data_IF_487426468294
#
_entry.id   IF_487426468294
#
_cell.length_a   1.000
_cell.length_b   1.000
_cell.length_c   1.000
_cell.angle_alpha   90.00
_cell.angle_beta   90.00
_cell.angle_gamma   90.00
#
_symmetry.space_group_name_H-M   'P 1'
#
loop_
_entity.id
_entity.type
_entity.pdbx_description
1 polymer ?
#
# COMPACT_ATOMS: atom_id res chain seq x y z
N UNK A 1 -31.10 8.27 25.56
CA UNK A 1 -31.18 9.06 26.53
C UNK A 1 -29.58 9.06 26.06
N UNK A 2 -28.74 10.44 26.37
CA UNK A 2 -27.44 10.59 25.40
C UNK A 2 -26.26 10.08 26.98
N UNK A 3 -25.40 9.26 26.40
CA UNK A 3 -24.07 8.51 27.01
C UNK A 3 -23.43 9.87 26.06
N UNK A 4 -22.46 10.66 26.82
CA UNK A 4 -21.21 11.50 26.14
C UNK A 4 -20.35 10.75 26.77
N UNK A 5 -18.99 10.48 25.96
CA UNK A 5 -17.83 9.96 26.49
C UNK A 5 -17.12 10.94 27.42
N UNK A 6 -16.51 10.56 28.05
CA UNK A 6 -15.70 11.49 28.71
C UNK A 6 -14.02 10.82 28.28
N UNK A 7 -13.59 11.77 27.72
CA UNK A 7 -11.95 11.36 27.74
C UNK A 7 -11.45 12.01 28.96
N UNK A 8 -11.00 10.76 29.76
CA UNK A 8 -10.49 10.87 31.02
C UNK A 8 -8.94 11.03 30.40
N UNK A 9 -8.17 11.95 30.74
CA UNK A 9 -7.17 12.00 30.36
C UNK A 9 -6.52 11.81 31.83
N UNK A 10 -5.43 10.79 31.66
CA UNK A 10 -4.85 10.93 32.86
C UNK A 10 -3.43 11.23 32.47
N UNK A 11 -3.07 12.47 32.98
CA UNK A 11 -1.43 12.29 33.03
C UNK A 11 -0.62 11.23 33.50
N UNK A 12 0.55 10.51 32.69
CA UNK A 12 1.49 10.28 33.20
C UNK A 12 2.68 10.80 32.09
N UNK A 13 3.55 11.48 32.79
CA UNK A 13 4.68 12.40 31.81
C UNK A 13 5.19 11.40 31.10
N UNK A 14 5.01 10.40 30.26
CA UNK A 14 5.53 9.67 29.43
C UNK A 14 6.23 10.79 27.99
N UNK A 15 6.79 12.31 27.81
CA UNK A 15 7.69 12.26 27.31
C UNK A 15 9.08 12.02 27.24
N UNK A 16 10.16 12.26 26.33
CA UNK A 16 11.53 12.11 26.15
C UNK A 16 11.70 13.65 25.58
N UNK A 17 13.19 14.02 26.38
CA UNK A 17 13.35 15.51 25.82
C UNK A 17 14.72 14.97 25.06
N UNK A 18 14.95 15.12 23.72
CA UNK A 18 16.27 15.20 22.85
C UNK A 18 16.67 16.53 22.85
N UNK A 19 18.55 16.79 23.36
CA UNK A 19 19.29 17.64 23.12
C UNK A 19 20.38 17.55 22.30
N UNK A 20 19.69 18.25 21.61
CA UNK A 20 20.98 18.48 20.16
C UNK A 20 22.00 19.03 20.96
N UNK A 21 23.39 18.84 19.53
CA UNK A 21 24.53 19.53 20.03
C UNK A 21 24.89 20.92 19.63
N UNK A 22 24.02 21.67 19.00
CA UNK A 22 23.20 23.13 18.62
C UNK A 22 22.83 23.81 19.64
N UNK A 23 22.41 22.86 21.11
CA UNK A 23 21.77 23.72 22.53
C UNK A 23 20.44 23.88 21.97
N UNK A 24 19.22 23.17 20.83
CA UNK A 24 18.02 22.86 20.91
C UNK A 24 17.49 21.82 21.62
N UNK A 25 16.59 21.47 21.45
CA UNK A 25 15.79 20.31 22.26
C UNK A 25 14.42 19.84 21.31
N UNK A 26 14.30 18.79 21.26
CA UNK A 26 12.88 18.17 21.32
C UNK A 26 12.41 17.48 22.13
N UNK A 27 11.42 17.61 22.31
CA UNK A 27 10.20 16.99 23.36
C UNK A 27 9.28 16.06 22.19
N UNK A 28 9.11 14.83 22.82
CA UNK A 28 9.03 13.57 22.18
C UNK A 28 7.53 13.20 22.83
N UNK A 29 6.81 13.35 22.40
CA UNK A 29 5.61 12.71 22.83
C UNK A 29 5.21 11.17 22.94
N UNK A 30 5.21 9.91 23.71
CA UNK A 30 5.36 9.24 23.94
C UNK A 30 3.76 8.70 23.39
N UNK A 31 3.04 7.83 22.17
CA UNK A 31 2.07 7.08 21.73
C UNK A 31 1.77 5.72 21.94
N UNK A 32 0.81 5.26 22.79
CA UNK A 32 0.56 4.18 22.53
C UNK A 32 -0.66 4.08 21.66
N UNK A 33 -1.04 3.54 20.59
CA UNK A 33 -1.92 3.19 19.61
C UNK A 33 -2.49 1.85 19.31
N UNK A 34 -3.89 1.54 19.67
CA UNK A 34 -4.18 0.37 19.68
C UNK A 34 -5.89 0.46 18.45
N UNK A 35 -5.47 -1.00 18.01
CA UNK A 35 -6.38 -0.65 17.21
C UNK A 35 -8.00 -0.98 17.88
N UNK A 36 -8.83 -1.22 16.74
CA UNK A 36 -9.81 -1.20 17.25
C UNK A 36 -10.94 -2.57 17.28
N UNK A 37 -9.57 -3.41 17.21
CA UNK A 37 -9.98 -4.87 17.50
C UNK A 37 -9.17 -5.59 19.34
N UNK A 38 -8.31 -4.60 19.80
CA UNK A 38 -7.82 -5.23 21.04
C UNK A 38 -8.61 -4.99 22.33
N UNK A 39 -8.81 -6.13 22.65
CA UNK A 39 -9.89 -7.08 23.41
C UNK A 39 -9.11 -6.69 25.02
N UNK A 40 -9.38 -5.34 25.67
CA UNK A 40 -9.05 -4.84 26.96
C UNK A 40 -10.17 -5.04 28.20
N UNK A 41 -11.13 -6.35 27.74
CA UNK A 41 -11.65 -7.28 29.10
C UNK A 41 -10.23 -7.68 29.81
N UNK A 42 -10.82 -7.28 30.98
CA UNK A 42 -9.94 -7.84 32.62
C UNK A 42 -8.51 -6.63 32.49
N UNK A 43 -8.33 -6.03 31.79
CA UNK A 43 -7.41 -4.98 31.76
C UNK A 43 -7.88 -3.37 32.70
N UNK A 44 -7.07 -3.86 33.77
CA UNK A 44 -7.51 -2.73 35.51
C UNK A 44 -6.60 -2.00 35.24
N UNK A 45 -5.30 -2.10 34.42
CA UNK A 45 -3.73 -0.76 35.70
C UNK A 45 -3.13 -1.26 34.09
N UNK A 46 -2.00 -0.19 33.90
CA UNK A 46 -0.59 -0.02 33.14
C UNK A 46 -0.15 -1.11 33.15
N UNK A 47 -0.02 -1.89 34.88
CA UNK A 47 0.17 -3.22 34.40
C UNK A 47 0.19 -4.30 33.80
N UNK A 48 -1.44 -4.47 33.48
CA UNK A 48 -1.88 -5.23 33.00
C UNK A 48 -2.05 -4.90 31.47
N UNK A 49 -1.94 -3.82 30.77
CA UNK A 49 -1.65 -3.50 29.45
C UNK A 49 -0.27 -4.10 29.32
N UNK A 50 0.94 -3.36 30.18
CA UNK A 50 2.53 -4.10 29.84
C UNK A 50 2.42 -5.84 29.98
N UNK A 51 2.00 -6.36 30.58
CA UNK A 51 1.94 -8.23 30.55
C UNK A 51 0.96 -8.78 29.43
N UNK A 52 -0.08 -8.21 29.17
CA UNK A 52 -0.65 -8.32 27.64
C UNK A 52 -0.52 -7.78 26.57
N UNK A 53 0.37 -6.74 26.39
CA UNK A 53 0.97 -6.00 25.00
C UNK A 53 2.00 -5.98 24.70
N UNK A 54 2.88 -5.78 25.63
CA UNK A 54 4.18 -5.10 25.76
C UNK A 54 5.13 -6.31 25.71
N UNK A 55 4.57 -7.57 26.64
CA UNK A 55 5.62 -8.29 26.83
C UNK A 55 5.29 -9.45 26.10
N UNK A 56 6.05 -10.19 25.00
CA UNK A 56 5.83 -11.01 24.51
C UNK A 56 5.94 -12.76 25.47
N UNK A 57 4.52 -13.52 25.12
CA UNK A 57 4.37 -14.00 25.46
C UNK A 57 5.75 -15.26 25.90
N UNK A 58 6.40 -16.09 26.95
CA UNK A 58 7.38 -17.16 27.60
C UNK A 58 6.70 -18.02 26.61
N UNK A 59 7.10 -18.29 25.73
CA UNK A 59 6.33 -20.00 25.09
C UNK A 59 7.36 -20.82 25.84
N UNK A 60 7.24 -21.43 26.94
CA UNK A 60 7.79 -22.92 27.13
C UNK A 60 7.55 -24.09 26.72
N UNK A 61 7.89 -24.51 25.23
CA UNK A 61 7.88 -25.67 24.84
C UNK A 61 7.21 -26.39 26.00
N UNK A 62 6.44 -26.93 26.11
CA UNK A 62 5.62 -28.40 26.77
C UNK A 62 4.90 -28.12 25.62
N UNK A 63 4.37 -30.08 25.19
CA UNK A 63 4.02 -30.79 24.58
C UNK A 63 3.36 -31.08 25.49
N UNK A 64 1.83 -30.87 25.78
CA UNK A 64 1.18 -31.87 26.06
C UNK A 64 -0.53 -31.50 25.44
N UNK A 65 -1.03 -32.43 24.99
CA UNK A 65 -2.47 -32.79 23.80
C UNK A 65 -3.13 -32.63 25.43
N UNK A 66 -3.72 -31.88 25.43
CA UNK A 66 -5.68 -31.66 26.37
C UNK A 66 -6.68 -31.64 25.52
N UNK A 67 -7.51 -32.48 24.99
CA UNK A 67 -9.20 -32.16 24.61
C UNK A 67 -9.37 -31.65 24.83
N UNK A 68 -10.38 -30.50 24.84
CA UNK A 68 -11.67 -29.62 25.13
C UNK A 68 -12.49 -30.03 24.58
N UNK A 69 -13.26 -31.24 25.13
CA UNK A 69 -14.61 -31.04 25.44
C UNK A 69 -15.64 -29.67 25.64
N UNK A 70 -16.20 -29.40 24.40
CA UNK A 70 -17.04 -28.70 24.70
C UNK A 70 -18.53 -29.33 26.26
N UNK A 71 -19.09 -28.36 27.00
CA UNK A 71 -20.39 -28.99 27.52
C UNK A 71 -21.44 -28.57 27.00
N UNK A 72 -22.48 -30.27 26.67
CA UNK A 72 -23.87 -29.54 26.30
C UNK A 72 -24.61 -28.76 27.27
N UNK A 73 -25.25 -27.94 26.85
CA UNK A 73 -26.13 -27.43 27.34
C UNK A 73 -27.82 -27.20 26.85
N UNK A 74 -28.34 -28.00 26.96
CA UNK A 74 -29.96 -28.19 26.00
C UNK A 74 -30.85 -27.13 26.93
N UNK A 75 -31.40 -26.26 25.88
CA UNK A 75 -32.81 -25.80 26.39
C UNK A 75 -33.44 -25.74 25.17
N UNK A 76 -34.78 -26.84 25.39
CA UNK A 76 -35.59 -27.08 24.07
C UNK A 76 -37.00 -26.58 24.75
N UNK A 77 -37.26 -25.63 23.29
CA UNK A 77 -38.26 -25.46 23.15
C UNK A 77 -39.13 -25.36 21.96
N UNK A 78 -40.05 -26.19 21.90
CA UNK A 78 -41.17 -26.63 20.69
C UNK A 78 -41.71 -26.67 19.73
N UNK A 79 -41.71 -26.27 18.46
CA UNK A 79 -42.84 -25.90 17.48
C UNK A 79 -43.55 -24.75 17.57
N UNK A 80 -43.64 -23.84 15.99
CA UNK A 80 -44.96 -24.33 15.20
C UNK A 80 -43.55 -23.96 13.91
N UNK A 81 -44.45 -24.84 12.58
CA UNK A 81 -43.57 -24.26 11.12
C UNK A 81 -44.86 -23.46 10.77
N UNK A 82 -43.90 -23.08 9.38
CA UNK A 82 -44.61 -23.09 8.24
C UNK A 82 -43.65 -22.42 7.32
N UNK A 83 -43.46 -22.89 6.18
CA UNK A 83 -42.81 -23.03 5.02
C UNK A 83 -42.75 -22.05 4.66
N UNK A 84 -41.83 -21.44 4.08
CA UNK A 84 -41.09 -20.35 2.94
C UNK A 84 -39.69 -20.99 2.62
N UNK A 85 -39.62 -21.49 1.45
CA UNK A 85 -38.20 -21.97 0.86
C UNK A 85 -37.82 -20.72 -0.13
N UNK A 86 -37.01 -20.11 0.85
CA UNK A 86 -36.03 -18.91 0.63
C UNK A 86 -34.49 -19.30 0.00
N UNK A 87 -33.99 -18.82 -0.74
CA UNK A 87 -32.39 -19.59 -1.08
C UNK A 87 -31.88 -18.96 0.04
N UNK A 88 -30.63 -19.44 0.47
CA UNK A 88 -29.84 -19.04 1.55
C UNK A 88 -28.89 -18.33 0.16
N UNK A 89 -28.81 -17.47 0.56
CA UNK A 89 -27.63 -16.70 -0.01
C UNK A 89 -26.52 -16.43 1.68
N UNK A 90 -25.55 -16.94 1.23
CA UNK A 90 -24.53 -16.75 2.20
C UNK A 90 -24.48 -15.44 2.20
N UNK A 91 -24.64 -14.70 3.23
CA UNK A 91 -24.70 -13.32 4.05
C UNK A 91 -22.72 -13.18 4.16
N UNK A 92 -22.26 -12.88 3.66
CA UNK A 92 -20.84 -12.42 3.43
C UNK A 92 -20.46 -10.85 4.47
N UNK A 93 -19.39 -11.94 5.58
CA UNK A 93 -19.46 -10.80 6.37
C UNK A 93 -19.08 -9.65 5.97
N UNK A 94 -19.57 -8.81 6.84
CA UNK A 94 -19.33 -7.05 6.46
C UNK A 94 -17.61 -6.74 6.97
N UNK A 95 -17.52 -6.11 6.27
CA UNK A 95 -16.08 -5.27 6.56
C UNK A 95 -16.32 -4.18 7.85
N UNK A 96 -15.50 -3.93 8.98
CA UNK A 96 -16.10 -3.49 9.78
C UNK A 96 -15.85 -2.08 9.48
N UNK A 97 -17.05 -1.01 9.74
CA UNK A 97 -17.13 0.56 9.21
C UNK A 97 -17.87 0.40 7.73
N UNK A 98 -17.76 -0.68 7.28
CA UNK A 98 -18.69 -0.67 5.82
C UNK A 98 -19.99 -1.45 5.65
N UNK A 99 -20.59 -1.36 4.56
CA UNK A 99 -22.20 -2.12 4.46
C UNK A 99 -21.82 -3.34 4.26
N UNK A 100 -22.99 -4.13 4.00
CA UNK A 100 -22.59 -5.46 3.74
C UNK A 100 -22.19 -6.12 2.17
N UNK A 101 -21.05 -6.49 1.72
CA UNK A 101 -20.60 -6.21 0.40
C UNK A 101 -21.16 -7.18 -0.47
N UNK A 102 -20.98 -6.68 -1.85
CA UNK A 102 -21.76 -7.79 -2.95
C UNK A 102 -20.73 -8.58 -3.42
N UNK A 103 -19.50 -8.47 -3.15
CA UNK A 103 -18.17 -9.40 -3.11
C UNK A 103 -16.71 -8.91 -2.27
N UNK A 104 -16.11 -9.56 -2.13
CA UNK A 104 -14.94 -8.76 -1.15
C UNK A 104 -13.68 -10.77 -1.42
N UNK A 105 -12.72 -9.68 -1.11
CA UNK A 105 -11.61 -10.59 -1.34
C UNK A 105 -11.53 -11.09 0.28
N UNK A 106 -10.65 -12.49 0.27
CA UNK A 106 -10.44 -13.29 1.66
C UNK A 106 -9.64 -12.00 3.02
N UNK A 107 -8.93 -11.20 2.05
CA UNK A 107 -8.38 -10.22 3.15
C UNK A 107 -9.02 -8.80 3.55
N UNK A 108 -10.07 -9.24 2.96
CA UNK A 108 -10.66 -7.97 3.35
C UNK A 108 -10.53 -6.61 3.07
N UNK A 109 -9.59 -6.56 2.23
CA UNK A 109 -8.92 -5.43 1.80
C UNK A 109 -9.29 -4.61 0.54
N UNK A 110 -10.13 -5.13 -0.16
CA UNK A 110 -10.93 -5.25 -1.65
C UNK A 110 -12.02 -5.95 -1.50
N UNK A 111 -13.05 -5.11 -1.99
CA UNK A 111 -14.25 -4.79 -1.84
C UNK A 111 -15.21 -4.53 -2.59
N UNK A 112 -16.51 -4.59 -3.40
CA UNK A 112 -17.86 -4.49 -4.04
C UNK A 112 -18.61 -3.80 -3.44
N UNK A 113 -19.50 -2.61 -3.29
CA UNK A 113 -20.69 -2.23 -2.92
C UNK A 113 -21.73 -1.81 -3.63
N UNK A 114 -22.82 -1.97 -3.42
CA UNK A 114 -23.95 -1.42 -4.76
C UNK A 114 -24.68 -0.42 -3.70
N UNK A 115 -24.67 0.86 -4.14
CA UNK A 115 -25.50 1.85 -3.70
C UNK A 115 -26.99 1.67 -4.17
N UNK A 116 -28.09 1.55 -3.07
CA UNK A 116 -28.97 1.06 -3.40
C UNK A 116 -29.69 2.74 -2.51
N UNK A 117 -29.37 4.04 -2.38
CA UNK A 117 -29.92 5.14 -1.54
C UNK A 117 -30.65 5.66 -3.37
N UNK A 118 -31.54 6.55 -2.84
CA UNK A 118 -32.15 7.09 -4.28
C UNK A 118 -31.36 8.48 -4.94
N UNK A 119 -31.60 7.60 -6.36
CA UNK A 119 -30.72 8.56 -7.31
C UNK A 119 -29.15 7.90 -7.32
N UNK A 120 -28.43 6.93 -6.77
CA UNK A 120 -27.41 6.56 -6.91
C UNK A 120 -27.58 4.76 -7.21
N UNK A 121 -28.53 4.42 -7.45
CA UNK A 121 -28.92 2.79 -8.08
C UNK A 121 -28.30 2.37 -9.35
N UNK A 122 -27.66 3.18 -10.15
CA UNK A 122 -26.61 2.92 -10.90
C UNK A 122 -24.96 3.16 -10.54
N UNK A 123 -25.23 3.26 -9.57
CA UNK A 123 -23.56 3.50 -8.87
C UNK A 123 -22.97 2.41 -8.11
N UNK A 124 -21.77 1.81 -8.32
CA UNK A 124 -21.20 1.06 -7.46
C UNK A 124 -19.68 1.50 -7.08
N UNK A 125 -19.48 0.70 -5.78
CA UNK A 125 -18.62 1.31 -5.03
C UNK A 125 -16.99 0.03 -4.88
N UNK A 126 -15.63 0.61 -5.84
CA UNK A 126 -14.86 -0.32 -5.50
C UNK A 126 -14.24 0.50 -4.15
N UNK A 127 -14.05 -0.66 -2.94
CA UNK A 127 -13.33 -0.15 -2.24
C UNK A 127 -12.28 -1.01 -2.02
N UNK A 128 -11.07 0.09 -2.06
CA UNK A 128 -9.51 -1.03 -2.18
C UNK A 128 -8.91 -0.32 -0.92
N UNK A 129 -9.03 -0.50 0.13
CA UNK A 129 -8.43 -0.16 1.85
C UNK A 129 -6.86 -0.38 2.07
N UNK A 130 -6.37 -1.18 0.79
CA UNK A 130 -4.88 -1.30 0.74
C UNK A 130 -4.41 -2.47 -0.72
N UNK A 131 -3.14 -2.23 -0.89
CA UNK A 131 -2.93 -3.15 -1.93
C UNK A 131 -1.94 -4.05 -1.09
N UNK A 132 -1.89 -4.33 0.51
CA UNK A 132 -1.80 -5.10 0.78
C UNK A 132 -2.35 -6.07 1.82
N UNK A 133 -2.41 -7.36 2.35
CA UNK A 133 -3.51 -7.78 2.87
C UNK A 133 -3.55 -6.63 4.51
N UNK A 134 -4.60 -6.51 4.77
CA UNK A 134 -5.14 -5.57 5.95
C UNK A 134 -4.86 -6.08 6.84
N UNK A 135 -3.76 -7.17 7.32
CA UNK A 135 -3.63 -7.63 8.66
C UNK A 135 -1.88 -8.00 8.57
N UNK A 136 -0.95 -8.13 7.03
CA UNK A 136 0.29 -8.00 6.15
C UNK A 136 0.91 -6.54 7.68
N UNK A 137 2.15 -7.64 8.75
CA UNK A 137 2.95 -6.57 8.93
C UNK A 137 4.04 -7.40 8.33
N UNK A 138 4.42 -6.05 7.71
CA UNK A 138 5.96 -6.48 6.80
C UNK A 138 7.45 -6.76 7.46
N UNK A 139 7.46 -6.16 8.91
CA UNK A 139 8.08 -6.30 9.74
C UNK A 139 8.16 -7.87 10.51
N UNK A 140 7.06 -8.43 10.44
CA UNK A 140 6.72 -9.69 11.07
C UNK A 140 7.56 -10.70 10.27
N UNK A 141 7.94 -10.36 9.01
CA UNK A 141 8.44 -11.11 8.04
C UNK A 141 7.47 -12.76 7.18
N UNK A 142 6.40 -12.26 7.25
CA UNK A 142 5.06 -13.27 6.85
C UNK A 142 5.43 -13.06 5.27
N UNK A 143 4.88 -14.95 5.19
CA UNK A 143 5.29 -15.45 3.57
C UNK A 143 3.51 -14.85 3.06
N UNK A 144 3.79 -13.82 2.42
CA UNK A 144 2.83 -13.45 1.21
C UNK A 144 2.71 -13.77 0.18
N UNK A 145 2.25 -14.98 -0.19
CA UNK A 145 2.18 -15.46 -1.90
C UNK A 145 1.59 -14.04 -2.86
N UNK A 146 2.51 -13.17 -3.05
CA UNK A 146 2.04 -12.18 -3.30
C UNK A 146 0.89 -12.56 -5.09
N UNK A 147 1.38 -13.56 -5.89
CA UNK A 147 0.73 -13.86 -6.61
C UNK A 147 -0.36 -14.26 -6.53
N UNK A 148 -0.92 -14.92 -5.64
CA UNK A 148 -2.45 -15.40 -5.37
C UNK A 148 -2.82 -14.45 -5.00
N UNK A 149 -2.49 -13.69 -4.25
CA UNK A 149 -3.25 -12.38 -3.94
C UNK A 149 -3.64 -11.28 -5.03
N UNK A 150 -3.30 -11.01 -5.62
CA UNK A 150 -3.00 -10.42 -6.99
C UNK A 150 -3.71 -10.83 -7.84
N UNK A 151 -4.18 -12.40 -7.91
CA UNK A 151 -5.34 -12.81 -8.90
C UNK A 151 -6.56 -13.17 -8.37
N UNK A 152 -6.40 -13.24 -6.48
CA UNK A 152 -7.67 -13.61 -5.87
C UNK A 152 -8.21 -11.80 -6.07
N UNK A 153 -7.69 -10.80 -5.75
CA UNK A 153 -8.19 -9.48 -6.37
C UNK A 153 -8.64 -9.15 -7.52
N UNK A 154 -8.19 -9.68 -8.15
CA UNK A 154 -8.01 -9.93 -10.08
C UNK A 154 -9.58 -10.49 -10.10
N UNK A 155 -10.07 -11.70 -9.36
CA UNK A 155 -11.25 -12.14 -9.50
C UNK A 155 -12.30 -11.56 -8.55
N UNK A 156 -12.20 -11.06 -7.76
CA UNK A 156 -13.28 -10.04 -6.94
C UNK A 156 -13.67 -8.99 -8.09
N UNK A 157 -12.72 -8.35 -8.48
CA UNK A 157 -13.36 -7.28 -9.18
C UNK A 157 -13.93 -7.32 -10.42
N UNK A 158 -13.47 -8.03 -11.59
CA UNK A 158 -14.03 -9.09 -12.47
C UNK A 158 -15.69 -9.02 -12.32
N UNK A 159 -15.39 -10.42 -10.82
CA UNK A 159 -16.97 -10.69 -10.24
C UNK A 159 -17.80 -9.27 -10.16
N UNK A 160 -17.20 -8.28 -9.55
CA UNK A 160 -18.30 -6.68 -9.07
C UNK A 160 -18.11 -6.32 -10.54
N UNK A 161 -17.65 -6.25 -11.33
CA UNK A 161 -17.78 -5.53 -13.01
C UNK A 161 -18.84 -6.73 -13.85
N UNK A 162 -19.18 -7.65 -13.89
CA UNK A 162 -20.37 -8.43 -13.90
C UNK A 162 -21.42 -8.33 -13.25
N UNK A 163 -21.30 -7.94 -12.21
CA UNK A 163 -22.19 -7.99 -11.16
C UNK A 163 -22.55 -6.69 -11.39
N UNK A 164 -21.90 -5.69 -11.70
CA UNK A 164 -22.73 -3.84 -11.90
C UNK A 164 -23.31 -4.50 -13.09
N UNK A 165 -22.61 -4.69 -14.29
CA UNK A 165 -23.45 -4.91 -15.55
C UNK A 165 -24.97 -5.43 -15.57
N UNK A 166 -24.65 -7.12 -15.00
CA UNK A 166 -26.25 -7.51 -14.51
C UNK A 166 -27.01 -6.54 -13.99
N UNK A 167 -26.84 -6.27 -13.15
CA UNK A 167 -27.77 -5.08 -12.32
C UNK A 167 -28.00 -3.67 -13.08
N UNK A 168 -27.22 -3.47 -14.41
CA UNK A 168 -27.56 -2.33 -15.19
C UNK A 168 -26.94 -1.07 -14.55
N UNK A 169 -25.61 -1.00 -13.84
CA UNK A 169 -24.72 -0.18 -12.99
C UNK A 169 -23.90 0.14 -13.66
N UNK A 170 -23.69 2.09 -14.24
CA UNK A 170 -22.78 2.23 -14.95
C UNK A 170 -21.77 3.64 -14.58
N UNK A 171 -21.85 3.33 -13.26
CA UNK A 171 -21.67 4.12 -12.38
C UNK A 171 -20.57 3.69 -11.21
N UNK A 172 -19.23 4.01 -11.27
CA UNK A 172 -18.06 3.42 -10.60
C UNK A 172 -17.45 4.54 -9.45
N UNK A 173 -17.70 4.43 -8.10
CA UNK A 173 -16.88 5.31 -7.36
C UNK A 173 -15.38 4.21 -7.33
N UNK A 174 -14.51 4.67 -6.61
CA UNK A 174 -13.14 3.89 -6.10
C UNK A 174 -12.81 4.35 -5.39
N UNK A 175 -13.01 3.76 -3.56
CA UNK A 175 -12.33 4.67 -2.76
C UNK A 175 -11.50 4.07 -2.28
N UNK A 176 -10.21 5.14 -2.42
CA UNK A 176 -8.85 5.07 -2.00
C UNK A 176 -8.90 5.27 -0.35
N UNK A 177 -9.56 6.18 -0.02
CA UNK A 177 -9.23 7.19 0.90
C UNK A 177 -9.04 6.58 2.63
N UNK A 178 -8.42 5.10 2.50
CA UNK A 178 -8.09 4.58 3.80
C UNK A 178 -6.60 4.02 3.01
N UNK A 179 -6.34 3.92 1.73
CA UNK A 179 -5.30 3.33 1.15
C UNK A 179 -4.05 3.90 1.30
N UNK A 180 -2.90 3.30 2.48
CA UNK A 180 -1.91 3.45 2.94
C UNK A 180 -0.61 2.41 1.68
N UNK A 181 -1.43 2.23 0.74
CA UNK A 181 -0.23 1.82 -0.55
C UNK A 181 -0.01 0.21 -0.56
N UNK A 182 0.58 -0.45 -1.18
CA UNK A 182 1.37 -1.73 -1.15
C UNK A 182 1.83 -2.19 -2.25
N UNK A 183 1.12 -3.43 -3.33
CA UNK A 183 1.57 -3.82 -4.48
C UNK A 183 1.42 -3.22 -5.25
N UNK A 184 2.17 -2.76 -6.54
CA UNK A 184 2.43 -2.12 -7.52
C UNK A 184 1.99 -3.01 -8.23
N UNK A 185 2.16 -4.24 -8.26
CA UNK A 185 1.62 -5.06 -8.94
C UNK A 185 -0.18 -5.34 -9.12
N UNK A 186 -0.67 -4.74 -7.88
CA UNK A 186 -1.68 -5.21 -7.71
C UNK A 186 -2.57 -3.57 -8.48
N UNK A 187 -2.08 -2.91 -8.02
CA UNK A 187 -2.61 -1.47 -8.70
C UNK A 187 -2.33 -1.62 -10.01
N UNK A 188 -1.49 -1.78 -10.70
CA UNK A 188 -1.15 -1.88 -12.09
C UNK A 188 -2.47 -2.77 -13.12
N UNK A 189 -2.63 -4.24 -12.36
CA UNK A 189 -3.74 -4.99 -12.53
C UNK A 189 -5.22 -4.17 -12.26
N UNK A 190 -5.35 -3.56 -11.34
CA UNK A 190 -6.54 -3.55 -11.23
C UNK A 190 -6.86 -1.60 -12.24
N UNK A 191 -5.80 -0.66 -12.61
CA UNK A 191 -5.51 -0.06 -13.91
C UNK A 191 -6.00 -0.96 -15.31
N UNK A 192 -5.44 -1.70 -15.49
CA UNK A 192 -5.75 -2.99 -16.95
C UNK A 192 -6.72 -3.53 -16.96
N UNK A 193 -7.53 -3.95 -15.55
CA UNK A 193 -9.16 -4.50 -15.58
C UNK A 193 -10.22 -3.47 -15.78
N UNK A 194 -9.89 -1.88 -15.58
CA UNK A 194 -10.57 -0.68 -15.42
C UNK A 194 -10.54 -0.22 -17.24
N UNK A 195 -9.31 -0.70 -17.84
CA UNK A 195 -8.72 0.06 -18.89
C UNK A 195 -7.90 -0.42 -19.77
N UNK A 196 -8.59 -1.67 -20.51
CA UNK A 196 -8.08 -2.90 -21.36
C UNK A 196 -7.49 -2.98 -22.18
N UNK A 197 -7.44 -1.42 -22.89
CA UNK A 197 -6.91 -0.88 -23.58
C UNK A 197 -5.94 0.43 -23.37
N UNK A 198 -5.47 0.81 -22.18
CA UNK A 198 -4.78 1.77 -21.69
C UNK A 198 -3.03 1.62 -21.61
N UNK A 199 -2.69 2.48 -21.99
CA UNK A 199 -0.61 2.36 -21.96
C UNK A 199 -0.45 2.68 -20.47
N UNK A 200 0.69 1.60 -20.17
CA UNK A 200 1.64 2.19 -19.31
C UNK A 200 2.87 2.84 -19.49
N UNK A 201 2.71 4.67 -19.53
CA UNK A 201 3.64 5.25 -19.63
C UNK A 201 3.99 6.29 -18.39
N UNK A 202 3.76 5.31 -17.35
CA UNK A 202 4.89 5.35 -15.52
C UNK A 202 6.16 4.65 -15.47
N UNK A 203 7.04 5.49 -15.51
CA UNK A 203 8.73 4.91 -15.27
C UNK A 203 9.34 5.27 -14.12
N UNK A 204 10.25 4.17 -13.42
CA UNK A 204 10.64 4.68 -12.15
C UNK A 204 12.21 5.70 -12.58
N UNK A 205 12.74 6.00 -11.52
CA UNK A 205 13.75 6.23 -11.49
C UNK A 205 14.51 6.41 -9.95
N UNK A 206 15.96 5.98 -10.00
CA UNK A 206 16.51 5.88 -8.60
C UNK A 206 17.28 7.31 -8.81
N UNK A 207 17.89 8.04 -7.51
CA UNK A 207 18.65 8.85 -7.14
C UNK A 207 19.96 8.29 -7.19
N UNK A 208 20.46 9.01 -7.96
CA UNK A 208 22.28 7.81 -8.59
C UNK A 208 22.75 8.27 -7.04
N UNK A 209 23.93 7.32 -6.99
CA UNK A 209 24.83 7.58 -5.97
C UNK A 209 25.33 5.78 -5.60
N UNK A 210 26.66 6.39 -4.92
CA UNK A 210 28.04 5.69 -5.21
C UNK A 210 27.77 4.40 -4.42
N UNK A 211 26.53 3.78 -3.60
CA UNK A 211 26.12 2.62 -3.50
C UNK A 211 25.74 1.76 -4.18
N UNK A 212 24.48 2.61 -5.18
CA UNK A 212 23.89 2.20 -6.50
C UNK A 212 25.27 1.56 -7.87
N UNK A 213 26.09 2.60 -7.70
CA UNK A 213 26.66 2.42 -8.58
C UNK A 213 27.54 1.34 -8.63
N UNK A 214 28.46 1.30 -7.27
CA UNK A 214 28.88 0.16 -6.92
C UNK A 214 28.18 -1.37 -6.79
N UNK A 215 27.30 -1.20 -6.61
CA UNK A 215 25.83 -2.79 -6.82
C UNK A 215 26.02 -3.00 -8.34
N UNK A 216 25.28 -2.32 -9.16
CA UNK A 216 25.16 -2.16 -10.56
C UNK A 216 26.43 -2.38 -11.31
N UNK A 217 27.57 -1.92 -10.55
CA UNK A 217 29.39 -2.57 -11.61
C UNK A 217 29.44 -3.80 -10.90
N UNK A 218 28.98 -4.30 -9.89
CA UNK A 218 29.49 -5.43 -8.89
C UNK A 218 28.88 -6.65 -10.28
N UNK A 219 27.44 -6.64 -9.81
CA UNK A 219 26.59 -7.27 -10.62
C UNK A 219 25.03 -6.40 -10.65
N UNK A 220 24.65 -6.28 -11.92
CA UNK A 220 23.50 -5.59 -12.53
C UNK A 220 22.55 -6.67 -12.35
N UNK A 221 22.63 -7.81 -12.45
CA UNK A 221 21.96 -8.90 -12.37
C UNK A 221 21.26 -8.98 -10.41
N UNK A 222 22.36 -8.90 -9.75
CA UNK A 222 21.78 -9.27 -8.62
C UNK A 222 21.12 -8.05 -7.98
N UNK A 223 21.76 -6.76 -8.67
CA UNK A 223 21.13 -5.79 -8.03
C UNK A 223 19.57 -5.53 -8.81
N UNK A 224 18.81 -6.06 -9.96
CA UNK A 224 17.91 -6.08 -10.72
C UNK A 224 17.03 -6.95 -9.69
N UNK A 225 17.58 -8.31 -9.33
CA UNK A 225 16.66 -9.13 -8.63
C UNK A 225 16.19 -9.03 -6.89
N UNK A 226 17.32 -7.58 -6.45
CA UNK A 226 17.48 -7.58 -5.39
C UNK A 226 16.42 -6.35 -4.95
N UNK A 227 16.79 -5.26 -5.65
CA UNK A 227 16.16 -4.09 -5.61
C UNK A 227 14.42 -3.48 -6.78
N UNK A 228 14.64 -3.97 -7.88
CA UNK A 228 14.05 -3.81 -8.82
C UNK A 228 12.54 -4.60 -9.55
N UNK A 229 13.00 -6.18 -9.38
CA UNK A 229 12.21 -6.72 -9.58
C UNK A 229 12.47 -8.17 -8.90
N UNK A 230 11.53 -9.49 -8.37
CA UNK A 230 11.59 -10.76 -8.33
C UNK A 230 12.00 -11.91 -9.10
N UNK A 231 11.56 -11.20 -10.32
CA UNK A 231 11.95 -12.18 -11.54
C UNK A 231 13.30 -12.28 -12.04
N UNK A 232 13.48 -12.66 -13.35
CA UNK A 232 14.47 -12.85 -14.38
C UNK A 232 14.49 -11.64 -15.16
N UNK A 233 13.88 -10.95 -15.51
CA UNK A 233 12.92 -10.56 -16.17
C UNK A 233 13.97 -9.02 -16.16
N UNK A 234 14.70 -8.18 -17.37
CA UNK A 234 15.10 -7.24 -17.08
C UNK A 234 14.64 -6.32 -17.20
N UNK A 235 14.06 -4.75 -16.59
CA UNK A 235 13.56 -3.41 -16.59
C UNK A 235 13.59 -2.98 -18.15
N UNK A 236 12.77 -2.40 -19.01
CA UNK A 236 13.21 -1.95 -19.90
C UNK A 236 12.85 -0.40 -19.86
N UNK A 237 13.50 0.62 -20.64
CA UNK A 237 13.94 1.81 -20.77
C UNK A 237 12.45 2.56 -21.63
N UNK A 238 12.63 3.88 -21.44
CA UNK A 238 11.58 4.67 -22.51
C UNK A 238 11.34 4.81 -23.79
N UNK A 239 12.28 3.91 -23.94
CA UNK A 239 11.98 3.13 -25.86
C UNK A 239 11.48 1.91 -25.69
N UNK A 240 11.34 1.86 -24.53
CA UNK A 240 10.84 -0.01 -24.32
C UNK A 240 12.03 -1.20 -24.52
N UNK A 241 13.60 -1.05 -24.91
CA UNK A 241 14.37 -1.72 -24.65
C UNK A 241 15.05 -2.05 -23.45
N UNK A 242 14.95 -3.72 -23.59
CA UNK A 242 15.80 -4.00 -22.12
C UNK A 242 17.16 -2.86 -21.79
N UNK A 243 16.92 -2.78 -20.45
CA UNK A 243 18.24 -2.28 -20.28
C UNK A 243 19.28 -3.76 -19.71
N UNK A 244 20.26 -3.99 -20.31
CA UNK A 244 21.08 -5.08 -20.34
C UNK A 244 22.31 -5.06 -18.83
N UNK A 245 22.92 -3.91 -19.39
CA UNK A 245 23.73 -3.42 -18.30
C UNK A 245 23.84 -2.53 -17.09
N UNK A 246 24.66 -2.92 -16.03
CA UNK A 246 24.53 -1.65 -14.69
C UNK A 246 24.97 -0.27 -15.75
N UNK A 247 26.17 -0.28 -16.78
CA UNK A 247 26.12 1.20 -16.76
C UNK A 247 25.15 1.92 -17.46
N UNK A 248 24.67 0.99 -18.45
CA UNK A 248 23.41 1.41 -19.40
C UNK A 248 22.31 1.78 -18.53
N UNK A 249 22.06 1.06 -16.99
CA UNK A 249 20.69 1.81 -15.81
C UNK A 249 21.42 2.56 -15.05
N UNK A 250 22.90 2.62 -14.78
CA UNK A 250 23.25 4.27 -13.56
C UNK A 250 23.18 4.91 -14.44
N UNK A 251 24.08 5.20 -16.24
CA UNK A 251 24.36 6.05 -16.23
C UNK A 251 25.47 6.80 -17.11
N UNK A 252 25.39 8.48 -17.49
CA UNK A 252 25.22 9.03 -16.22
C UNK A 252 23.97 10.13 -16.96
N UNK A 253 22.72 9.76 -16.33
CA UNK A 253 21.83 10.67 -16.66
C UNK A 253 20.94 11.64 -15.93
N UNK A 254 20.93 13.21 -15.97
CA UNK A 254 20.41 14.11 -14.98
C UNK A 254 19.20 14.81 -15.90
N UNK A 255 18.27 15.09 -14.57
CA UNK A 255 16.87 15.75 -15.10
C UNK A 255 17.29 17.61 -15.21
N UNK A 256 16.40 17.75 -15.79
CA UNK A 256 16.61 19.71 -16.04
C UNK A 256 17.37 20.43 -14.96
N UNK A 257 17.54 20.23 -13.79
CA UNK A 257 18.08 20.75 -12.51
C UNK A 257 19.77 20.18 -12.45
N UNK A 258 20.05 19.52 -13.16
CA UNK A 258 21.54 18.57 -13.21
C UNK A 258 21.18 17.28 -11.96
N UNK A 259 20.10 17.02 -10.97
CA UNK A 259 19.74 16.08 -10.17
C UNK A 259 20.75 14.86 -11.00
N UNK A 260 21.31 14.39 -10.42
CA UNK A 260 22.14 13.09 -10.96
C UNK A 260 21.10 11.72 -11.18
N UNK A 261 20.26 10.85 -12.26
CA UNK A 261 19.22 10.29 -11.93
C UNK A 261 19.88 8.51 -12.48
N UNK A 262 19.42 7.48 -12.35
CA UNK A 262 19.16 6.56 -13.26
C UNK A 262 18.10 6.67 -14.42
N UNK A 263 18.82 5.36 -15.59
CA UNK A 263 17.69 5.33 -16.57
C UNK A 263 16.32 5.37 -16.07
N UNK A 264 15.43 6.04 -16.89
CA UNK A 264 14.08 5.87 -16.76
C UNK A 264 13.55 4.38 -17.16
N UNK A 265 12.90 3.53 -16.29
CA UNK A 265 12.89 2.05 -16.69
C UNK A 265 11.15 1.75 -16.16
N UNK A 266 10.64 0.92 -16.25
CA UNK A 266 9.65 -0.06 -15.74
C UNK A 266 9.72 -1.55 -16.03
N UNK A 267 9.08 -2.36 -15.92
CA UNK A 267 9.01 -3.79 -16.11
C UNK A 267 8.46 -4.05 -17.37
N UNK A 268 8.80 -4.92 -17.76
CA UNK A 268 8.44 -5.20 -19.67
C UNK A 268 7.02 -6.01 -18.95
N UNK A 269 5.84 -5.09 -19.35
CA UNK A 269 4.12 -5.73 -19.33
C UNK A 269 4.23 -6.83 -19.76
N UNK A 270 4.96 -7.09 -21.09
CA UNK A 270 4.72 -8.25 -21.96
C UNK A 270 5.41 -9.25 -21.45
N UNK A 271 6.06 -9.57 -20.10
CA UNK A 271 6.33 -10.74 -19.19
C UNK A 271 4.99 -11.18 -18.48
N UNK A 272 5.32 -12.22 -17.57
CA UNK A 272 4.43 -12.32 -16.42
C UNK A 272 4.97 -12.06 -15.21
N UNK A 273 4.06 -11.50 -14.75
CA UNK A 273 4.83 -10.36 -12.98
C UNK A 273 5.49 -11.77 -12.39
N UNK A 274 4.86 -12.94 -12.34
CA UNK A 274 5.51 -13.93 -11.83
C UNK A 274 5.75 -14.83 -12.81
N UNK A 275 7.09 -15.60 -13.19
CA UNK A 275 7.45 -15.86 -13.69
C UNK A 275 7.29 -17.87 -13.69
N UNK A 276 7.19 -18.13 -12.69
CA UNK A 276 6.63 -19.59 -12.38
C UNK A 276 5.05 -19.94 -12.49
N UNK A 277 3.86 -19.03 -12.33
CA UNK A 277 2.90 -18.30 -12.83
C UNK A 277 2.72 -18.31 -13.86
N UNK A 278 1.70 -18.36 -15.09
CA UNK A 278 1.74 -18.14 -16.18
C UNK A 278 0.38 -16.58 -15.85
N UNK A 279 1.09 -15.78 -15.60
CA UNK A 279 0.09 -14.62 -14.48
C UNK A 279 0.71 -13.02 -15.00
N UNK A 280 -0.37 -12.86 -15.94
CA UNK A 280 0.21 -11.51 -16.75
C UNK A 280 -1.15 -10.47 -16.34
N UNK A 281 -0.93 -9.11 -16.44
CA UNK A 281 -1.35 -8.25 -16.20
C UNK A 281 -2.50 -8.58 -17.55
N UNK A 282 -3.63 -8.01 -17.13
CA UNK A 282 -4.67 -7.88 -17.83
C UNK A 282 -4.54 -7.21 -19.15
N UNK A 283 -5.02 -7.93 -20.70
CA UNK A 283 -4.51 -7.64 -21.87
C UNK A 283 -2.83 -7.62 -22.44
N UNK A 284 -2.15 -7.95 -21.31
CA UNK A 284 -0.63 -8.54 -22.34
C UNK A 284 -0.47 -9.96 -22.01
N UNK A 285 -1.83 -10.77 -21.29
CA UNK A 285 -1.63 -12.28 -21.83
C UNK A 285 -1.15 -12.71 -23.07
N UNK A 286 -0.57 -13.79 -23.10
CA UNK A 286 0.01 -13.89 -25.03
C UNK A 286 -1.21 -14.61 -25.67
N UNK A 287 -1.82 -15.57 -24.94
CA UNK A 287 -3.20 -16.09 -24.90
C UNK A 287 -4.26 -15.09 -24.27
N UNK A 288 -5.03 -14.16 -25.61
CA UNK A 288 -6.40 -13.49 -25.71
C UNK A 288 -7.40 -13.82 -25.14
N UNK A 289 -7.66 -15.05 -25.03
CA UNK A 289 -8.72 -15.54 -24.40
C UNK A 289 -8.48 -15.73 -22.61
N UNK A 290 -7.44 -15.74 -22.40
CA UNK A 290 -6.99 -15.41 -20.80
C UNK A 290 -7.32 -14.44 -20.21
N UNK A 291 -7.29 -13.28 -21.20
CA UNK A 291 -7.68 -12.27 -20.59
C UNK A 291 -9.27 -11.84 -19.58
N UNK A 292 -9.09 -11.69 -18.40
CA UNK A 292 -11.13 -11.45 -18.04
C UNK A 292 -11.28 -10.15 -18.25
N UNK A 293 -10.64 -9.26 -18.84
CA UNK A 293 -11.67 -8.19 -18.74
C UNK A 293 -11.24 -7.53 -20.68
N UNK A 294 -12.13 -7.40 -21.44
CA UNK A 294 -11.78 -7.32 -22.70
C UNK A 294 -12.33 -6.08 -23.19
N UNK A 295 -12.99 -5.75 -22.46
CA UNK A 295 -13.74 -4.21 -22.87
C UNK A 295 -14.01 -3.09 -21.25
N UNK A 296 -13.37 -1.95 -21.62
CA UNK A 296 -13.84 -1.00 -20.48
C UNK A 296 -15.09 -1.52 -19.89
N UNK A 297 -15.52 -1.88 -18.44
CA UNK A 297 -16.75 -2.13 -18.00
C UNK A 297 -17.23 -0.93 -17.22
N UNK A 298 -16.71 0.36 -17.30
CA UNK A 298 -17.14 1.97 -17.45
C UNK A 298 -16.69 2.35 -18.11
N UNK A 299 -17.19 3.68 -18.59
CA UNK A 299 -16.78 4.93 -19.51
C UNK A 299 -15.84 5.59 -18.28
N UNK A 300 -14.67 6.28 -18.93
CA UNK A 300 -13.83 7.25 -18.24
C UNK A 300 -14.80 8.43 -17.38
N UNK A 301 -15.35 8.86 -17.84
CA UNK A 301 -16.44 9.91 -17.18
C UNK A 301 -17.07 9.88 -16.52
N UNK A 302 -17.45 8.39 -15.67
CA UNK A 302 -18.69 7.59 -14.96
C UNK A 302 -17.63 7.16 -14.12
N UNK A 303 -16.39 7.46 -13.76
CA UNK A 303 -15.39 6.94 -12.91
C UNK A 303 -15.13 7.88 -11.72
N UNK A 304 -15.63 8.04 -10.69
CA UNK A 304 -14.91 8.54 -9.40
C UNK A 304 -13.70 8.32 -8.97
N UNK A 305 -12.63 8.53 -8.35
CA UNK A 305 -11.58 7.91 -7.17
C UNK A 305 -11.85 8.89 -6.13
N UNK A 306 -11.50 8.74 -5.13
CA UNK A 306 -11.84 9.49 -3.62
C UNK A 306 -10.21 8.71 -3.16
N UNK A 307 -10.06 9.50 -2.47
CA UNK A 307 -8.62 9.14 -2.07
C UNK A 307 -8.47 10.48 -0.35
N UNK A 308 -7.28 10.21 0.26
CA UNK A 308 -7.21 10.53 1.85
C UNK A 308 -6.90 11.92 1.52
N UNK A 309 -6.42 12.44 0.19
CA UNK A 309 -5.68 13.89 0.02
C UNK A 309 -5.94 15.04 0.77
N UNK A 310 -5.24 15.75 1.58
CA UNK A 310 -5.49 17.29 2.41
C UNK A 310 -5.15 18.02 1.16
N UNK A 311 -5.99 19.16 0.61
CA UNK A 311 -5.97 20.22 0.22
C UNK A 311 -5.53 21.58 0.71
N UNK A 312 -4.14 21.51 0.62
CA UNK A 312 -3.15 22.64 0.90
C UNK A 312 -2.98 24.02 -0.14
N UNK A 313 -3.79 24.72 0.31
CA UNK A 313 -3.23 26.03 -0.32
C UNK A 313 -2.04 27.00 0.46
N UNK A 314 -0.86 27.26 -0.21
CA UNK A 314 -0.21 27.91 0.61
C UNK A 314 -0.45 29.42 1.08
N UNK A 315 -0.02 30.56 0.18
CA UNK A 315 -0.63 31.58 0.69
C UNK A 315 -2.12 31.68 0.19
N UNK A 316 -3.18 32.63 0.83
CA UNK A 316 -4.24 32.33 0.27
C UNK A 316 -4.42 33.32 -0.59
N UNK A 317 -4.68 32.37 -2.02
CA UNK A 317 -4.72 33.55 -3.22
C UNK A 317 -6.19 32.77 -3.58
N UNK A 318 -6.51 33.41 -4.67
CA UNK A 318 -8.12 33.21 -5.32
C UNK A 318 -7.55 32.16 -6.70
N UNK A 319 -7.05 31.40 -6.09
CA UNK A 319 -6.72 30.31 -7.31
C UNK A 319 -7.00 28.80 -6.26
N UNK A 320 -6.98 27.79 -7.87
CA UNK A 320 -7.35 26.36 -7.28
C UNK A 320 -6.07 26.15 -5.92
N UNK A 321 -6.40 25.48 -5.24
CA UNK A 321 -5.30 24.53 -4.33
C UNK A 321 -4.85 23.27 -4.86
N UNK A 322 -3.78 22.98 -4.51
CA UNK A 322 -3.04 22.14 -5.03
C UNK A 322 -3.32 20.74 -3.82
N UNK A 323 -4.12 19.19 -4.39
CA UNK A 323 -3.93 18.36 -3.54
C UNK A 323 -2.77 17.77 -3.15
N UNK A 324 -2.36 17.76 -2.02
CA UNK A 324 -0.99 16.99 -1.48
C UNK A 324 -1.40 15.79 -0.40
N UNK A 325 -0.72 14.81 -0.48
CA UNK A 325 -1.01 13.59 0.10
C UNK A 325 -1.95 12.50 -1.31
N UNK A 326 -2.57 11.61 -0.73
CA UNK A 326 -3.15 10.36 -1.24
C UNK A 326 -1.68 9.17 -1.95
N UNK A 327 -2.32 8.61 -2.10
CA UNK A 327 -1.03 7.33 -2.92
C UNK A 327 -0.37 8.19 -3.82
N UNK A 328 0.35 8.82 -3.75
CA UNK A 328 1.16 9.08 -4.56
C UNK A 328 3.04 9.86 -4.78
N UNK A 329 3.25 7.88 -4.83
CA UNK A 329 4.45 8.01 -4.76
C UNK A 329 4.91 6.30 -5.45
N UNK A 330 5.88 6.03 -5.55
CA UNK A 330 6.33 5.02 -6.19
C UNK A 330 6.75 3.89 -5.15
N UNK A 331 8.27 3.80 -4.90
CA UNK A 331 8.70 3.20 -3.83
C UNK A 331 8.92 3.39 -2.49
N UNK A 332 8.40 3.00 -1.20
CA UNK A 332 8.89 3.54 0.05
C UNK A 332 9.66 2.22 0.31
N UNK A 333 10.96 2.30 0.88
CA UNK A 333 11.80 1.91 1.29
C UNK A 333 11.94 1.93 2.81
N UNK A 334 11.76 0.94 3.76
CA UNK A 334 12.20 0.94 5.52
C UNK A 334 13.81 0.67 5.46
N UNK A 335 14.19 1.26 6.66
CA UNK A 335 15.54 0.65 6.85
C UNK A 335 16.09 -0.69 6.67
N UNK A 336 15.34 -1.78 7.36
CA UNK A 336 15.92 -2.58 6.84
C UNK A 336 15.42 -3.61 5.38
N UNK A 337 14.26 -2.94 4.83
CA UNK A 337 14.68 -3.36 2.99
C UNK A 337 15.77 -2.65 2.44
N UNK A 338 16.10 -1.86 2.94
CA UNK A 338 17.79 -1.11 2.26
C UNK A 338 18.69 -2.20 2.59
N UNK A 339 18.66 -2.87 3.76
CA UNK A 339 19.62 -3.74 4.56
C UNK A 339 19.60 -4.96 4.07
N UNK A 340 18.63 -5.15 3.47
CA UNK A 340 17.70 -6.07 2.86
C UNK A 340 18.09 -7.04 1.33
N UNK A 341 17.96 -5.68 0.39
CA UNK A 341 18.95 -5.70 -0.47
C UNK A 341 20.53 -5.65 -0.74
N UNK A 342 20.99 -4.74 -0.01
CA UNK A 342 22.44 -5.13 -0.12
C UNK A 342 22.75 -6.40 0.11
N UNK A 343 22.21 -7.17 1.14
CA UNK A 343 22.76 -8.57 1.60
C UNK A 343 22.42 -9.64 0.43
N UNK A 344 21.36 -9.59 0.18
CA UNK A 344 20.90 -9.84 -0.78
C UNK A 344 21.86 -9.35 -2.13
N UNK A 345 22.26 -8.71 -2.43
CA UNK A 345 23.67 -8.75 -3.51
C UNK A 345 24.55 -9.15 -3.05
N UNK A 346 24.90 -9.21 -2.09
CA UNK A 346 26.47 -9.65 -1.36
C UNK A 346 26.01 -11.32 -1.56
N UNK A 347 25.00 -11.90 -1.21
CA UNK A 347 24.73 -13.34 -1.25
C UNK A 347 24.72 -13.93 -2.54
N UNK A 348 24.72 -13.02 -3.77
CA UNK A 348 24.51 -13.46 -4.77
C UNK A 348 25.71 -13.17 -5.45
N UNK A 349 27.13 -12.52 -5.00
CA UNK A 349 28.08 -12.54 -5.16
C UNK A 349 29.33 -12.78 -4.66
N UNK A 350 28.95 -13.76 -3.55
CA UNK A 350 29.58 -13.69 -2.79
C UNK A 350 31.06 -14.79 -2.97
N UNK A 351 30.65 -15.53 -4.84
CA UNK A 351 32.05 -16.41 -5.14
C UNK A 351 32.49 -15.61 -6.13
N UNK A 352 32.41 -14.40 -6.53
CA UNK A 352 32.64 -13.45 -7.16
C UNK A 352 33.79 -12.58 -6.26
N UNK A 353 34.96 -12.83 -6.36
CA UNK A 353 35.82 -11.98 -5.09
C UNK A 353 36.68 -10.26 -6.36
N UNK A 354 36.14 -10.42 -7.55
CA UNK A 354 36.18 -8.82 -7.96
C UNK A 354 34.94 -7.92 -7.99
N UNK A 355 33.55 -8.73 -7.75
CA UNK A 355 32.61 -8.04 -7.58
C UNK A 355 32.75 -7.72 -5.49
N UNK A 356 33.01 -8.72 -4.79
CA UNK A 356 33.38 -8.09 -3.48
C UNK A 356 34.19 -7.39 -3.41
N UNK A 357 35.16 -7.16 -4.34
CA UNK A 357 36.49 -5.89 -4.16
C UNK A 357 35.60 -4.57 -4.21
N UNK A 358 34.48 -4.79 -5.63
CA UNK A 358 33.67 -3.15 -5.69
C UNK A 358 32.93 -2.73 -4.72
N UNK A 359 32.25 -3.80 -3.82
CA UNK A 359 31.30 -3.45 -3.11
C UNK A 359 32.35 -3.20 -1.50
N UNK A 360 33.38 -3.66 -1.58
CA UNK A 360 34.39 -3.07 -0.40
C UNK A 360 34.61 -1.79 -0.71
N UNK A 361 35.16 -1.40 -2.18
CA UNK A 361 35.56 0.11 -2.06
C UNK A 361 34.82 1.22 -1.83
N UNK A 362 33.17 0.27 -1.81
CA UNK A 362 31.87 1.50 -1.82
C UNK A 362 31.20 1.48 -0.21
N UNK A 363 32.15 0.36 0.33
CA UNK A 363 31.32 0.46 2.00
C UNK A 363 31.28 1.41 2.66
N UNK A 364 31.61 2.66 2.71
CA UNK A 364 30.80 4.04 3.37
C UNK A 364 29.75 4.12 2.88
N UNK A 365 29.43 3.98 1.55
CA UNK A 365 28.28 4.39 0.95
C UNK A 365 26.95 3.75 1.36
N UNK A 366 27.13 2.42 1.98
CA UNK A 366 26.34 1.64 1.96
C UNK A 366 25.50 1.47 3.91
N UNK A 367 24.32 1.39 3.90
CA UNK A 367 23.85 1.49 4.89
C UNK A 367 24.20 1.23 6.04
N UNK A 368 24.70 1.33 7.26
CA UNK A 368 25.44 0.54 8.44
C UNK A 368 23.92 -0.81 8.79
N UNK A 369 24.60 -2.12 8.93
CA UNK A 369 23.40 -3.27 9.27
C UNK A 369 22.79 -3.14 10.52
N UNK A 370 23.25 -1.98 11.06
CA UNK A 370 22.99 -2.06 13.01
C UNK A 370 22.72 -0.67 13.10
N UNK A 371 22.61 0.01 12.72
CA UNK A 371 21.85 1.54 13.60
C UNK A 371 21.29 2.07 11.93
N UNK A 372 19.99 2.30 12.52
CA UNK A 372 19.29 3.55 12.00
C UNK A 372 20.00 4.89 11.58
N UNK A 373 19.72 5.55 10.74
CA UNK A 373 20.47 6.84 10.29
C UNK A 373 20.29 8.11 11.06
N UNK A 374 18.89 7.77 12.04
CA UNK A 374 18.30 9.07 13.01
C UNK A 374 18.24 8.32 14.61
N UNK A 375 19.09 8.00 15.18
CA UNK A 375 18.95 7.90 16.33
C UNK A 375 18.53 9.24 17.22
N UNK A 376 17.66 9.23 18.43
CA UNK A 376 17.41 8.20 19.01
C UNK A 376 16.17 7.00 18.40
N UNK A 377 15.13 8.14 17.54
CA UNK A 377 13.67 8.24 17.16
C UNK A 377 13.38 6.60 16.80
N UNK A 378 14.16 5.88 16.92
CA UNK A 378 13.62 4.45 15.97
C UNK A 378 14.52 3.43 16.16
N UNK A 379 14.32 2.82 17.32
CA UNK A 379 14.89 1.70 18.28
C UNK A 379 14.74 0.39 17.61
N UNK A 380 13.94 0.26 16.22
CA UNK A 380 13.55 -0.99 15.70
C UNK A 380 13.79 -0.99 14.32
N UNK A 381 14.12 -2.82 13.79
CA UNK A 381 14.42 -2.03 12.43
C UNK A 381 13.55 -1.80 11.26
N UNK A 382 12.36 -1.67 11.46
CA UNK A 382 11.29 -1.27 10.83
C UNK A 382 11.10 0.57 10.71
N UNK A 383 12.04 1.09 11.51
CA UNK A 383 12.21 2.64 11.69
C UNK A 383 13.04 3.30 10.79
N UNK A 384 12.52 3.93 10.19
CA UNK A 384 12.68 4.86 9.35
C UNK A 384 11.80 4.37 7.92
N UNK A 385 11.12 5.82 7.29
CA UNK A 385 10.97 5.46 5.74
C UNK A 385 12.05 6.23 4.85
N UNK A 386 12.21 5.96 4.01
CA UNK A 386 12.54 7.02 2.42
C UNK A 386 11.90 6.41 1.28
N UNK A 387 11.69 7.93 0.60
CA UNK A 387 11.02 7.69 -0.40
C UNK A 387 12.28 7.41 -1.61
N UNK A 388 12.18 6.06 -2.05
CA UNK A 388 13.82 5.56 -2.45
C UNK A 388 13.95 5.47 -4.15
N UNK A 389 12.51 5.53 -4.64
CA UNK A 389 11.81 5.75 -6.22
C UNK A 389 11.24 6.77 -6.74
N UNK A 390 11.18 7.66 -7.70
CA UNK A 390 10.38 8.52 -8.19
C UNK A 390 9.89 7.80 -9.28
N UNK A 391 8.91 8.22 -9.49
CA UNK A 391 7.53 8.34 -10.90
C UNK A 391 7.46 8.91 -11.78
N UNK A 392 7.91 9.16 -13.06
CA UNK A 392 8.20 10.20 -13.90
C UNK A 392 6.57 9.70 -15.09
N UNK A 393 6.15 10.59 -15.84
CA UNK A 393 5.52 9.78 -17.16
C UNK A 393 5.83 9.97 -18.11
N UNK A 394 5.77 9.56 -18.95
CA UNK A 394 6.65 9.89 -20.34
C UNK A 394 6.74 11.75 -21.42
N UNK A 395 5.20 11.79 -20.75
CA UNK A 395 5.45 13.41 -21.21
C UNK A 395 6.18 14.49 -20.25
N UNK A 396 6.53 14.11 -19.21
CA UNK A 396 7.51 14.61 -18.51
C UNK A 396 8.45 14.06 -17.96
N UNK A 397 9.73 12.99 -19.05
CA UNK A 397 10.55 12.07 -17.92
C UNK A 397 11.56 12.91 -17.57
N UNK A 398 12.15 14.14 -18.19
CA UNK A 398 13.36 14.87 -17.46
C UNK A 398 13.19 16.12 -16.69
N UNK A 399 11.67 16.64 -16.40
CA UNK A 399 11.51 17.19 -15.26
C UNK A 399 11.17 16.94 -13.80
N UNK A 400 9.58 17.02 -13.25
CA UNK A 400 9.10 16.27 -11.59
C UNK A 400 8.71 15.38 -11.78
N UNK A 401 8.93 14.58 -10.63
CA UNK A 401 8.71 13.37 -10.23
C UNK A 401 6.88 13.80 -10.20
N UNK A 402 6.22 12.60 -10.74
CA UNK A 402 4.52 12.86 -10.69
C UNK A 402 3.89 13.00 -9.45
N UNK A 403 4.26 12.67 -8.19
CA UNK A 403 4.55 13.47 -6.95
C UNK A 403 4.76 14.78 -6.44
N UNK A 404 5.29 15.08 -7.00
CA UNK A 404 5.34 16.99 -6.89
C UNK A 404 5.03 17.86 -8.06
N UNK A 405 4.31 16.71 -9.17
CA UNK A 405 3.41 17.82 -10.17
C UNK A 405 2.15 18.47 -9.27
N UNK A 406 2.28 19.56 -9.50
CA UNK A 406 0.79 20.17 -9.37
C UNK A 406 -0.44 19.65 -9.97
N UNK A 407 -1.78 19.35 -9.07
CA UNK A 407 -2.98 18.54 -9.37
C UNK A 407 -3.48 19.04 -8.26
N UNK A 408 -5.14 20.47 -9.50
CA UNK A 408 -5.56 21.00 -8.52
C UNK A 408 -6.81 20.21 -7.87
N UNK A 409 -6.93 20.62 -6.22
CA UNK A 409 -7.75 19.53 -5.94
C UNK A 409 -9.26 19.69 -6.00
N UNK A 410 -9.74 18.45 -6.70
CA UNK A 410 -11.56 18.36 -6.76
C UNK A 410 -11.84 18.20 -5.59
N UNK A 411 -12.33 19.65 -4.36
CA UNK A 411 -12.68 19.06 -3.07
C UNK A 411 -13.99 19.21 -3.41
N UNK A 412 -14.60 18.33 -3.21
CA UNK A 412 -16.15 17.66 -3.18
C UNK A 412 -16.37 17.24 -1.76
N UNK A 413 -16.53 17.92 -0.37
CA UNK A 413 -17.13 17.32 0.26
C UNK A 413 -18.29 16.28 -0.12
N UNK A 414 -18.63 14.97 0.00
CA UNK A 414 -19.42 14.68 -0.14
C UNK A 414 -20.64 14.36 1.54
N UNK A 415 -21.10 15.93 1.81
CA UNK A 415 -21.94 15.90 2.95
C UNK A 415 -23.38 15.57 2.50
N UNK A 416 -23.37 14.24 3.35
CA UNK A 416 -24.98 13.79 3.72
C UNK A 416 -25.28 14.66 5.53
N UNK A 417 -24.53 15.30 5.49
CA UNK A 417 -24.71 15.67 7.14
C UNK A 417 -24.54 17.70 6.96
N UNK A 418 -25.36 18.38 7.34
CA UNK A 418 -24.46 19.95 7.24
C UNK A 418 -23.15 19.84 8.64
N UNK A 419 -22.12 19.90 8.23
CA UNK A 419 -21.57 20.30 9.29
C UNK A 419 -21.49 21.81 9.34
N UNK A 420 -21.77 22.09 10.32
CA UNK A 420 -21.67 23.77 10.87
C UNK A 420 -20.38 24.20 10.59
N UNK A 421 -19.93 24.81 9.96
CA UNK A 421 -18.32 25.22 9.84
C UNK A 421 -17.88 25.97 11.02
N UNK A 422 -16.67 25.60 11.33
CA UNK A 422 -15.90 26.23 12.73
C UNK A 422 -16.20 27.35 12.59
N UNK A 423 -15.98 28.01 14.24
CA UNK A 423 -16.35 29.21 13.73
C UNK A 423 -15.46 30.38 12.94
N UNK A 424 -14.22 30.08 12.95
CA UNK A 424 -13.51 30.69 11.94
C UNK A 424 -13.72 30.81 10.59
N UNK A 425 -14.51 31.06 10.21
CA UNK A 425 -15.22 31.24 8.58
C UNK A 425 -16.32 31.76 8.24
N UNK A 426 -16.53 32.36 9.44
CA UNK A 426 -17.55 33.36 9.43
C UNK A 426 -17.34 35.04 9.27
N UNK A 427 -16.16 35.18 9.16
CA UNK A 427 -15.45 36.72 9.03
C UNK A 427 -14.88 36.69 7.77
N UNK A 428 -15.66 36.62 6.12
CA UNK A 428 -15.49 37.36 5.46
C UNK A 428 -17.18 37.90 4.57
N UNK A 429 -17.74 39.01 4.72
CA UNK A 429 -18.53 39.31 4.29
C UNK A 429 -17.97 39.89 3.00
#
# INVERSE_FOLDING_TARGET
>A
MSASAFLTSFEIPDNYTIYFYNGSSLVVENEIVFLPIANFTNIGSGEDVHKAFEIPPTVTTETTSIASTTPSASASATTSSEEGKQPTEEVMERIPGYPYPVVKNSKNNIAGYFLNDTGFEDTVVLSVLSFLPANFDPSSGGDLNTTEFVLEAEQVVVELFKKAKEDNRDKLIIDLSANGGGSVTLAEELYRLLFPDGEFTGFNRYRANRALEASSEASYKALVKALITQTSYLPINSTYHAIKTGKEWFGPYRLERNAKVTEAYQLDKKKPYDPDVDAYYNGFNPDKDKNPVKTAPFKPENIIIVTDGISLGGRPINFAMQAMGGVKGTLLLMSQDLTGVFTKIIDEVKGDEKALSILEDAKDSFPGTRDAPLLPLLTTPAAGKLNAQNGYTLDDLDGYPVHFRYEAAHCKLPSTTPLSPPPLFRQAK
#
